data_IF_493167342474
#
_entry.id   IF_493167342474
#
_cell.length_a   1.000
_cell.length_b   1.000
_cell.length_c   1.000
_cell.angle_alpha   90.00
_cell.angle_beta   90.00
_cell.angle_gamma   90.00
#
_symmetry.space_group_name_H-M   'P 1'
#
loop_
_entity.id
_entity.type
_entity.pdbx_description
1 polymer ?
#
# COMPACT_ATOMS: atom_id res chain seq x y z
N UNK A 1 10.44 -4.46 -16.38
CA UNK A 1 9.38 -3.69 -15.91
C UNK A 1 9.62 -2.52 -15.34
N UNK A 2 8.46 -1.78 -15.58
CA UNK A 2 8.40 0.46 -14.84
C UNK A 2 7.74 -0.09 -13.49
N UNK A 3 8.31 0.69 -12.60
CA UNK A 3 7.49 1.13 -11.93
C UNK A 3 6.49 2.61 -12.03
N UNK A 4 5.13 1.74 -11.35
CA UNK A 4 3.97 2.87 -11.97
C UNK A 4 3.74 3.70 -10.76
N UNK A 5 4.20 3.15 -9.14
CA UNK A 5 4.03 4.23 -8.50
C UNK A 5 5.31 3.99 -7.33
N UNK A 6 5.40 4.56 -5.87
CA UNK A 6 6.02 4.31 -4.74
C UNK A 6 5.37 4.75 -3.69
N UNK A 7 5.30 4.00 -2.61
CA UNK A 7 4.44 4.35 -1.46
C UNK A 7 5.34 4.36 -0.30
N UNK A 8 5.55 5.10 0.71
CA UNK A 8 6.26 5.08 1.80
C UNK A 8 5.71 4.77 3.20
N UNK A 9 6.31 3.71 3.87
CA UNK A 9 5.95 3.50 5.51
C UNK A 9 6.83 3.80 6.18
N UNK A 10 7.02 4.46 7.12
CA UNK A 10 7.99 4.50 8.44
C UNK A 10 7.69 4.14 9.77
N UNK A 11 8.31 3.41 10.11
CA UNK A 11 7.52 3.02 11.63
C UNK A 11 8.38 3.52 12.60
N UNK A 12 8.19 3.59 14.19
CA UNK A 12 8.39 4.15 15.14
C UNK A 12 8.79 2.67 15.90
N UNK A 13 9.83 2.42 16.17
CA UNK A 13 9.55 1.09 17.87
C UNK A 13 9.68 1.61 18.74
N UNK A 14 8.62 1.72 19.43
CA UNK A 14 8.62 2.16 20.59
C UNK A 14 7.59 1.06 21.58
N UNK A 15 8.30 0.14 22.21
CA UNK A 15 7.76 -1.04 22.94
C UNK A 15 6.68 -2.12 21.53
N UNK A 16 6.47 -1.48 20.85
CA UNK A 16 5.77 -2.06 19.90
C UNK A 16 5.98 -1.50 18.61
N UNK A 17 5.96 -2.44 17.55
CA UNK A 17 5.80 -1.57 16.43
C UNK A 17 5.01 -0.86 15.28
N UNK A 18 5.12 0.61 15.42
CA UNK A 18 3.82 1.62 15.38
C UNK A 18 4.27 2.19 13.72
N UNK A 19 3.33 2.56 12.78
CA UNK A 19 3.37 3.45 11.97
C UNK A 19 3.28 4.84 12.12
N UNK A 20 4.45 4.99 12.00
CA UNK A 20 4.86 6.77 12.29
C UNK A 20 4.50 7.33 11.09
N UNK A 21 4.53 7.01 10.08
CA UNK A 21 4.46 8.14 8.66
C UNK A 21 3.65 7.20 7.94
N UNK A 22 3.17 7.11 6.64
CA UNK A 22 2.63 6.74 5.52
C UNK A 22 1.92 7.71 4.68
N UNK A 23 2.41 7.28 3.04
CA UNK A 23 1.73 8.14 2.07
C UNK A 23 0.58 6.91 1.81
N UNK A 24 0.47 6.24 1.76
CA UNK A 24 -1.03 4.73 1.35
C UNK A 24 -2.18 5.72 1.00
N UNK A 25 -2.87 5.23 0.37
CA UNK A 25 -4.08 6.14 -0.06
C UNK A 25 -4.97 5.50 1.28
N UNK A 26 -6.07 6.35 1.55
CA UNK A 26 -6.98 6.33 2.82
C UNK A 26 -8.04 5.12 2.79
N UNK A 27 -8.32 5.00 1.42
CA UNK A 27 -8.86 3.59 0.82
C UNK A 27 -8.48 2.29 1.67
N UNK A 28 -7.24 2.34 1.71
CA UNK A 28 -6.81 1.32 2.05
C UNK A 28 -6.50 0.81 4.18
N UNK A 29 -7.60 0.23 4.51
CA UNK A 29 -7.55 0.51 5.90
C UNK A 29 -6.59 0.11 6.75
N UNK A 30 -4.84 1.02 6.71
CA UNK A 30 -3.51 0.60 7.03
C UNK A 30 -3.51 0.20 8.32
N UNK A 31 -4.80 1.07 9.04
CA UNK A 31 -4.59 1.25 10.72
C UNK A 31 -5.05 -0.16 11.32
N UNK A 32 -6.14 -0.46 10.68
CA UNK A 32 -6.64 -2.07 10.71
C UNK A 32 -5.65 -3.04 10.82
N UNK A 33 -5.18 -3.47 9.69
CA UNK A 33 -4.33 -4.11 9.49
C UNK A 33 -3.06 -4.16 10.12
N UNK A 34 -2.86 -2.81 10.73
CA UNK A 34 -1.25 -2.81 11.55
C UNK A 34 -1.63 -3.36 12.78
N UNK A 35 -2.53 -3.31 13.58
CA UNK A 35 -3.32 -3.41 14.30
C UNK A 35 -3.09 -5.26 14.32
N UNK A 36 -4.01 -5.71 13.51
CA UNK A 36 -4.06 -7.16 13.39
C UNK A 36 -3.00 -7.99 12.92
N UNK A 37 -2.24 -7.57 12.12
CA UNK A 37 -0.83 -8.50 11.77
C UNK A 37 0.74 -7.69 11.99
N UNK A 38 0.87 -6.82 11.92
CA UNK A 38 2.27 -5.71 12.28
C UNK A 38 2.81 -6.58 14.02
N UNK A 39 1.96 -6.83 14.69
CA UNK A 39 3.34 -7.59 15.87
C UNK A 39 2.90 -8.69 15.61
N UNK A 40 2.34 -9.67 14.87
CA UNK A 40 2.99 -11.31 15.06
C UNK A 40 3.04 -11.86 13.73
N UNK A 41 2.70 -11.04 12.54
CA UNK A 41 2.94 -11.46 11.34
C UNK A 41 3.11 -10.47 10.10
N UNK A 42 4.31 -9.56 10.47
CA UNK A 42 4.68 -8.50 9.62
C UNK A 42 4.70 -8.54 7.90
N UNK A 43 5.37 -10.06 7.72
CA UNK A 43 5.41 -10.33 6.51
C UNK A 43 3.79 -10.47 5.53
N UNK A 44 3.07 -11.04 6.46
CA UNK A 44 1.79 -11.18 5.94
C UNK A 44 1.08 -9.91 5.89
N UNK A 45 1.59 -8.76 6.88
CA UNK A 45 1.06 -7.13 6.50
C UNK A 45 1.49 -6.75 5.20
N UNK A 46 2.65 -7.01 5.18
CA UNK A 46 3.07 -6.19 3.89
C UNK A 46 2.74 -6.91 2.72
N UNK A 47 1.98 -8.26 2.42
CA UNK A 47 2.07 -9.36 1.48
C UNK A 47 -0.30 -8.48 1.58
N UNK A 48 -0.68 -8.15 2.58
CA UNK A 48 -1.92 -7.65 2.04
C UNK A 48 -1.83 -5.80 1.32
N UNK A 49 -0.72 -5.62 2.02
CA UNK A 49 -0.70 -3.84 1.58
C UNK A 49 -0.12 -4.16 0.31
N UNK A 50 0.90 -4.89 -0.58
CA UNK A 50 1.22 -4.97 -1.50
C UNK A 50 0.11 -5.46 -2.66
N UNK A 51 -0.54 -6.28 -2.68
CA UNK A 51 -2.27 -6.33 -3.12
C UNK A 51 -2.75 -5.01 -3.18
N UNK A 52 -3.09 -4.95 -2.46
CA UNK A 52 -4.08 -3.49 -2.30
C UNK A 52 -3.59 -2.37 -2.98
N UNK A 53 -2.04 -2.44 -3.20
CA UNK A 53 -1.54 -0.71 -3.76
C UNK A 53 -1.17 -1.23 -5.35
N UNK A 54 -0.83 -2.91 -5.91
CA UNK A 54 -0.68 -3.06 -6.53
C UNK A 54 -2.12 -3.05 -7.68
N UNK A 55 -3.25 -3.33 -6.83
CA UNK A 55 -4.70 -3.76 -7.50
C UNK A 55 -5.06 -2.22 -7.65
N UNK A 56 -4.76 -1.44 -6.34
CA UNK A 56 -5.05 0.34 -7.04
C UNK A 56 -4.02 1.22 -8.28
N UNK A 57 -3.01 0.82 -8.28
CA UNK A 57 -1.71 1.32 -9.10
C UNK A 57 -2.21 0.70 -10.74
N UNK A 58 -2.63 -0.35 -10.67
CA UNK A 58 -3.04 -1.17 -12.08
C UNK A 58 -4.01 -0.84 -12.65
N UNK A 59 -5.02 -0.89 -12.14
CA UNK A 59 -6.19 -0.24 -12.47
C UNK A 59 -5.91 1.18 -12.97
N UNK A 60 -5.70 2.35 -12.33
CA UNK A 60 -5.39 3.37 -12.38
C UNK A 60 -4.39 4.00 -13.81
N UNK A 61 -3.44 2.51 -14.10
CA UNK A 61 -2.80 2.89 -15.61
C UNK A 61 -3.04 2.25 -16.45
N UNK A 62 -4.55 1.27 -16.02
CA UNK A 62 -5.24 0.72 -17.47
C UNK A 62 -6.08 1.82 -17.69
N UNK A 63 -6.79 2.55 -17.01
CA UNK A 63 -7.86 3.68 -17.02
C UNK A 63 -6.95 4.94 -17.58
N UNK A 64 -5.58 4.85 -17.74
CA UNK A 64 -4.67 5.85 -18.38
C UNK A 64 -4.75 6.02 -19.59
N UNK A 65 -4.08 4.25 -19.81
CA UNK A 65 -3.99 4.01 -21.23
C UNK A 65 -5.40 3.65 -21.85
N UNK A 66 -6.28 3.52 -21.21
CA UNK A 66 -7.67 3.55 -21.84
C UNK A 66 -8.04 4.99 -22.57
N UNK A 67 -7.60 5.94 -21.39
CA UNK A 67 -8.04 7.41 -21.76
C UNK A 67 -6.88 7.75 -22.79
N UNK A 68 -5.77 7.78 -22.86
CA UNK A 68 -4.90 8.27 -24.04
C UNK A 68 -4.85 7.47 -25.27
N UNK A 69 -5.94 6.21 -24.80
CA UNK A 69 -6.35 5.32 -26.90
C UNK A 69 -7.45 5.72 -27.24
N UNK A 70 -8.30 7.31 -27.22
CA UNK A 70 -9.39 7.69 -27.90
C UNK A 70 -8.60 8.46 -28.77
N UNK A 71 -8.55 8.82 -29.98
CA UNK A 71 -8.11 9.82 -30.62
C UNK A 71 -9.30 10.60 -30.96
#
# INVERSE_FOLDING_TARGET
GSCLDSFRLEFREFRELRIRRHSVPPFIPLERLAREFLPRRPREFLGILFRHLNAFVGRRHQIRLLQVGIP
#
